data_IF_984180058061
#
_entry.id   IF_984180058061
#
_cell.length_a   1.000
_cell.length_b   1.000
_cell.length_c   1.000
_cell.angle_alpha   90.00
_cell.angle_beta   90.00
_cell.angle_gamma   90.00
#
_symmetry.space_group_name_H-M   'P 1'
#
loop_
_entity.id
_entity.type
_entity.pdbx_description
1 polymer ?
#
# COMPACT_ATOMS: atom_id res chain seq x y z
N UNK A 1 -18.55 -7.97 -11.18
CA UNK A 1 -17.09 -7.31 -10.81
C UNK A 1 -17.42 -7.07 -9.43
N UNK A 2 -16.65 -7.53 -8.35
CA UNK A 2 -17.18 -7.16 -6.97
C UNK A 2 -16.30 -5.62 -6.95
N UNK A 3 -16.69 -4.64 -6.40
CA UNK A 3 -16.08 -3.46 -6.69
C UNK A 3 -15.51 -3.44 -4.30
N UNK A 4 -14.14 -3.45 -4.61
CA UNK A 4 -13.43 -3.94 -3.33
C UNK A 4 -12.89 -2.30 -2.71
N UNK A 5 -14.53 -1.78 -1.84
CA UNK A 5 -13.63 -0.42 -1.29
C UNK A 5 -12.94 -0.60 0.26
N UNK A 6 -11.56 -0.45 0.39
CA UNK A 6 -11.05 0.10 1.47
C UNK A 6 -10.68 1.07 1.92
N UNK A 7 -10.94 1.17 3.39
CA UNK A 7 -10.78 2.06 4.38
C UNK A 7 -9.94 2.00 5.34
N UNK A 8 -8.75 2.62 5.70
CA UNK A 8 -8.26 2.60 7.07
C UNK A 8 -8.09 3.86 7.88
N UNK A 9 -7.23 4.07 8.48
CA UNK A 9 -7.02 4.76 9.72
C UNK A 9 -5.61 4.50 10.05
N UNK A 10 -4.21 5.41 9.63
CA UNK A 10 -3.04 4.97 10.31
C UNK A 10 -2.83 6.36 11.03
N UNK A 11 -2.44 5.72 12.07
CA UNK A 11 -1.62 6.65 13.36
C UNK A 11 -0.08 6.37 13.28
N UNK A 12 0.71 7.60 13.05
CA UNK A 12 2.01 8.16 13.44
C UNK A 12 2.41 8.48 14.19
N UNK A 13 2.78 7.81 15.45
CA UNK A 13 3.24 7.96 16.72
C UNK A 13 4.30 8.75 16.91
N UNK A 14 5.11 9.15 16.25
CA UNK A 14 6.40 10.44 16.25
C UNK A 14 5.36 11.88 16.07
N UNK A 15 4.74 11.87 15.22
CA UNK A 15 4.05 13.31 15.08
C UNK A 15 2.93 13.46 15.64
N UNK A 16 2.54 12.31 15.99
CA UNK A 16 1.52 12.08 17.26
C UNK A 16 -0.30 12.77 16.22
N UNK A 17 -0.31 12.39 14.85
CA UNK A 17 -1.15 12.18 13.92
C UNK A 17 -1.99 11.08 13.31
N UNK A 18 -3.03 11.30 12.64
CA UNK A 18 -4.08 10.68 12.49
C UNK A 18 -4.26 10.92 10.88
N UNK A 19 -4.38 9.92 9.73
CA UNK A 19 -4.46 10.11 8.77
C UNK A 19 -5.54 9.13 8.10
N UNK A 20 -6.17 9.45 6.84
CA UNK A 20 -7.56 8.41 6.58
C UNK A 20 -6.49 8.07 5.02
N UNK A 21 -6.58 6.66 4.82
CA UNK A 21 -6.31 5.70 3.70
C UNK A 21 -7.74 5.60 2.98
N UNK A 22 -7.58 5.63 1.72
CA UNK A 22 -9.21 4.71 1.05
C UNK A 22 -8.47 4.38 -0.25
N UNK A 23 -8.74 3.14 -0.54
CA UNK A 23 -8.62 2.63 -1.50
C UNK A 23 -9.99 1.89 -2.46
N UNK A 24 -9.92 2.04 -3.93
CA UNK A 24 -10.85 1.06 -4.83
C UNK A 24 -10.28 0.59 -5.62
N UNK A 25 -10.66 -0.93 -5.75
CA UNK A 25 -10.03 -1.90 -6.76
C UNK A 25 -10.92 -1.62 -7.59
N UNK A 26 -10.59 -1.13 -9.00
CA UNK A 26 -11.33 -0.89 -9.99
C UNK A 26 -11.49 -2.07 -11.24
N UNK A 27 -9.97 -2.97 -11.26
CA UNK A 27 -9.89 -3.98 -11.69
C UNK A 27 -8.96 -5.27 -11.06
N UNK A 28 -9.98 -6.19 -10.67
CA UNK A 28 -9.15 -7.86 -10.16
C UNK A 28 -8.68 -8.28 -11.02
N UNK A 29 -7.27 -8.76 -10.62
CA UNK A 29 -6.57 -9.93 -11.54
C UNK A 29 -7.31 -11.28 -11.55
N UNK A 30 -7.58 -11.69 -12.46
CA UNK A 30 -8.54 -13.29 -13.08
C UNK A 30 -8.00 -14.20 -13.50
N UNK A 31 -6.20 -14.39 -13.18
CA UNK A 31 -5.17 -15.23 -13.79
C UNK A 31 -5.03 -14.73 -15.32
N UNK A 32 -5.78 -13.87 -15.60
CA UNK A 32 -4.86 -13.92 -17.34
C UNK A 32 -3.69 -12.68 -17.24
N UNK A 33 -3.46 -12.12 -18.69
CA UNK A 33 -2.33 -11.16 -18.04
C UNK A 33 -2.60 -9.54 -17.46
N UNK A 34 -4.02 -9.60 -17.47
CA UNK A 34 -4.69 -7.98 -16.95
C UNK A 34 -3.98 -8.19 -15.55
N UNK A 35 -3.23 -6.98 -15.05
CA UNK A 35 -3.03 -6.64 -13.49
C UNK A 35 -4.13 -6.06 -13.26
N UNK A 36 -3.90 -6.40 -11.79
CA UNK A 36 -4.73 -5.63 -10.83
C UNK A 36 -4.99 -4.02 -10.74
N UNK A 37 -6.14 -3.06 -10.58
CA UNK A 37 -5.61 -1.81 -11.32
C UNK A 37 -6.45 -1.42 -9.46
N UNK A 38 -5.89 -0.40 -9.04
CA UNK A 38 -6.17 0.01 -7.54
C UNK A 38 -5.98 1.55 -7.45
N UNK A 39 -7.22 2.32 -7.74
CA UNK A 39 -6.82 4.21 -7.51
C UNK A 39 -7.13 3.99 -5.96
N UNK A 40 -6.26 5.00 -5.11
CA UNK A 40 -6.33 4.86 -3.40
C UNK A 40 -5.72 6.59 -3.48
N UNK A 41 -5.88 7.15 -2.19
CA UNK A 41 -5.53 8.13 -1.81
C UNK A 41 -5.07 7.75 0.00
N UNK A 42 -3.59 8.00 0.37
CA UNK A 42 -3.12 7.73 1.90
C UNK A 42 -2.52 9.52 1.88
N UNK A 43 -2.14 9.46 3.04
CA UNK A 43 -0.77 10.45 3.48
C UNK A 43 0.24 9.58 3.79
N UNK A 44 1.39 9.88 3.14
CA UNK A 44 2.74 9.52 3.07
C UNK A 44 3.98 10.66 3.45
N UNK A 45 4.90 9.70 3.84
CA UNK A 45 6.38 10.74 3.58
C UNK A 45 7.04 10.53 2.89
N UNK A 46 7.12 11.91 1.89
CA UNK A 46 8.31 11.69 0.86
C UNK A 46 9.08 12.94 1.13
N UNK A 47 10.32 12.66 1.12
CA UNK A 47 11.28 14.05 1.37
C UNK A 47 11.18 14.33 2.81
N UNK A 48 10.85 13.73 3.74
CA UNK A 48 10.56 14.03 5.58
C UNK A 48 9.02 15.26 5.22
N UNK A 49 8.21 15.46 3.86
CA UNK A 49 7.05 16.17 4.04
C UNK A 49 5.74 15.03 3.97
N UNK A 50 5.46 15.09 5.00
CA UNK A 50 3.44 14.23 5.49
C UNK A 50 3.01 15.14 4.73
N UNK A 51 2.49 14.30 3.13
CA UNK A 51 1.50 14.90 2.40
C UNK A 51 0.45 13.80 1.97
N UNK A 52 -0.86 14.34 1.71
CA UNK A 52 -1.69 13.69 1.42
C UNK A 52 -1.48 13.08 -0.28
N UNK A 53 -1.67 12.38 -0.99
CA UNK A 53 -1.28 11.64 -2.22
C UNK A 53 -2.41 11.16 -2.93
N UNK A 54 -2.24 10.69 -4.16
CA UNK A 54 -3.05 9.88 -4.62
C UNK A 54 -2.43 9.03 -5.61
N UNK A 55 -2.94 7.83 -5.89
CA UNK A 55 -2.78 7.18 -6.49
C UNK A 55 -3.38 5.89 -7.72
N UNK A 56 -2.34 5.43 -8.53
CA UNK A 56 -2.53 4.17 -9.17
C UNK A 56 -1.58 3.35 -9.28
N UNK A 57 -2.12 2.20 -8.76
CA UNK A 57 -1.64 0.55 -8.63
C UNK A 57 -1.68 -0.15 -9.84
N UNK A 58 -0.91 -0.67 -10.07
CA UNK A 58 -1.11 -2.00 -11.16
C UNK A 58 -0.03 -2.86 -10.37
N UNK A 59 -0.71 -4.19 -10.19
CA UNK A 59 0.07 -5.36 -9.49
C UNK A 59 -0.51 -6.37 -10.49
N UNK A 60 0.73 -7.60 -10.38
CA UNK A 60 0.54 -8.56 -11.26
C UNK A 60 0.82 -9.52 -10.15
N UNK A 61 -0.05 -10.84 -9.90
CA UNK A 61 0.70 -11.95 -9.51
C UNK A 61 1.09 -12.98 -10.31
N UNK A 62 2.63 -13.09 -10.01
CA UNK A 62 3.86 -14.05 -10.57
C UNK A 62 3.18 -15.73 -9.95
N UNK A 63 3.12 -16.41 -9.31
CA UNK A 63 2.83 -16.95 -8.32
C UNK A 63 3.86 -17.34 -7.33
N UNK A 64 3.89 -18.89 -6.90
CA UNK A 64 4.09 -18.93 -5.40
C UNK A 64 5.23 -19.90 -5.85
N UNK A 65 6.02 -19.16 -4.74
CA UNK A 65 7.52 -19.67 -4.40
C UNK A 65 7.82 -20.27 -2.93
N UNK A 66 7.96 -21.22 -2.69
CA UNK A 66 8.21 -22.16 -1.13
C UNK A 66 7.01 -21.71 -0.38
N UNK A 67 5.64 -21.67 -1.16
CA UNK A 67 4.30 -21.38 -0.12
C UNK A 67 4.51 -19.80 -0.24
N UNK A 68 5.33 -19.00 -0.69
CA UNK A 68 5.28 -17.30 -0.84
C UNK A 68 4.49 -16.92 -1.98
N UNK A 69 3.38 -16.18 -1.94
CA UNK A 69 2.83 -15.63 -3.43
C UNK A 69 3.67 -14.30 -3.49
N UNK A 70 3.99 -14.04 -4.93
CA UNK A 70 4.59 -13.25 -4.90
C UNK A 70 3.95 -12.23 -5.61
N UNK A 71 3.65 -10.67 -5.54
CA UNK A 71 2.99 -9.90 -6.23
C UNK A 71 4.18 -8.75 -6.70
N UNK A 72 4.82 -8.33 -7.31
CA UNK A 72 4.97 -7.00 -8.13
C UNK A 72 4.51 -5.79 -8.47
N UNK A 73 4.69 -4.50 -8.42
CA UNK A 73 3.93 -3.59 -8.46
C UNK A 73 3.90 -2.34 -8.63
N UNK A 74 3.45 -1.69 -9.42
CA UNK A 74 4.01 -0.35 -9.66
C UNK A 74 3.11 0.66 -9.29
N UNK A 75 2.88 1.70 -8.79
CA UNK A 75 2.56 3.20 -8.81
C UNK A 75 2.33 4.00 -9.47
N UNK A 76 1.73 5.13 -9.92
CA UNK A 76 1.79 6.16 -9.84
C UNK A 76 1.52 7.24 -8.83
N UNK A 77 1.63 8.12 -8.27
CA UNK A 77 1.67 8.91 -6.88
C UNK A 77 1.65 10.35 -7.79
N UNK A 78 0.77 11.14 -7.26
CA UNK A 78 0.69 12.62 -7.21
C UNK A 78 0.47 12.80 -5.43
N UNK A 79 1.64 13.87 -5.13
CA UNK A 79 1.49 14.02 -4.22
C UNK A 79 1.47 15.96 -4.16
N UNK A 80 0.21 16.39 -3.42
CA UNK A 80 -0.54 17.40 -3.29
C UNK A 80 0.23 18.68 -3.11
N UNK A 81 0.81 18.30 -2.03
CA UNK A 81 1.68 19.55 -0.97
C UNK A 81 3.24 19.90 -2.22
N UNK A 82 3.73 19.08 -2.89
CA UNK A 82 4.70 18.78 -3.61
C UNK A 82 4.40 19.45 -5.32
N UNK A 83 3.28 19.26 -5.58
CA UNK A 83 2.43 19.19 -6.83
C UNK A 83 3.14 18.41 -7.99
N UNK A 84 3.83 17.06 -7.29
CA UNK A 84 4.39 16.20 -7.80
C UNK A 84 4.15 14.84 -8.17
N UNK A 85 4.51 14.25 -9.20
CA UNK A 85 4.04 12.68 -9.67
C UNK A 85 5.28 12.01 -9.86
N UNK A 86 4.61 11.37 -9.12
CA UNK A 86 6.24 10.22 -8.39
C UNK A 86 5.96 8.83 -9.10
N UNK A 87 6.75 8.49 -9.57
CA UNK A 87 6.52 6.17 -10.37
C UNK A 87 7.43 6.05 -8.48
N UNK A 88 6.00 5.19 -7.98
CA UNK A 88 6.85 4.08 -6.81
C UNK A 88 7.32 2.62 -7.56
N UNK A 89 7.51 1.50 -7.11
CA UNK A 89 7.31 0.33 -6.95
C UNK A 89 7.33 -0.51 -6.00
N UNK A 90 7.39 -1.73 -6.10
CA UNK A 90 7.42 -2.61 -4.93
C UNK A 90 7.34 -4.11 -5.07
N UNK A 91 7.15 -4.95 -4.06
CA UNK A 91 6.75 -6.21 -3.58
C UNK A 91 6.13 -6.54 -3.04
N UNK A 92 4.91 -7.22 -3.03
CA UNK A 92 4.37 -7.60 -1.89
C UNK A 92 4.16 -9.05 -2.22
N UNK A 93 4.64 -9.60 -1.06
CA UNK A 93 4.59 -11.49 -0.28
C UNK A 93 3.48 -11.74 0.42
N UNK A 94 2.87 -12.68 0.28
CA UNK A 94 1.43 -13.11 1.23
C UNK A 94 1.76 -14.42 0.92
N UNK A 95 1.71 -14.95 2.83
CA UNK A 95 1.26 -16.47 3.11
C UNK A 95 0.45 -16.42 4.17
N UNK A 96 -0.53 -16.94 3.75
CA UNK A 96 -1.70 -16.86 4.52
C UNK A 96 -2.34 -15.81 4.73
N UNK A 97 -2.74 -15.88 6.12
CA UNK A 97 -3.20 -14.47 6.13
C UNK A 97 -1.84 -13.37 6.74
N UNK A 98 -1.30 -13.70 6.46
CA UNK A 98 0.27 -12.70 6.42
C UNK A 98 0.84 -12.27 5.31
N UNK A 99 0.63 -10.47 5.27
CA UNK A 99 1.57 -9.98 3.96
C UNK A 99 2.80 -9.28 4.61
N UNK A 100 3.94 -8.85 3.25
CA UNK A 100 5.06 -8.01 3.44
C UNK A 100 4.94 -7.20 2.34
N UNK A 101 5.12 -5.95 2.43
CA UNK A 101 4.94 -5.08 1.03
C UNK A 101 6.53 -4.20 1.41
N UNK A 102 7.28 -4.50 0.17
CA UNK A 102 8.59 -3.41 0.26
C UNK A 102 8.03 -2.41 -1.02
N UNK A 103 8.32 -1.48 -0.76
CA UNK A 103 8.27 -0.19 -1.44
C UNK A 103 9.15 0.75 -1.97
N UNK A 104 9.39 1.30 -2.81
CA UNK A 104 10.68 2.30 -3.39
C UNK A 104 10.32 3.46 -3.83
N UNK A 105 10.54 4.45 -3.59
CA UNK A 105 9.81 5.84 -4.22
C UNK A 105 11.09 6.58 -5.41
N UNK A 106 12.08 5.50 -5.19
CA UNK A 106 12.94 6.70 -5.73
C UNK A 106 14.44 7.14 -4.81
N UNK A 107 13.68 7.10 -3.75
CA UNK A 107 14.02 8.55 -2.78
C UNK A 107 14.16 7.56 -1.90
N UNK A 108 13.27 7.07 -1.46
CA UNK A 108 12.64 6.62 0.63
C UNK A 108 12.11 5.52 -0.25
N UNK A 109 12.57 4.07 1.03
CA UNK A 109 12.30 2.46 0.99
C UNK A 109 11.33 2.49 2.03
N UNK A 110 10.25 2.02 2.23
CA UNK A 110 9.53 1.54 3.35
C UNK A 110 9.09 0.25 3.32
N UNK A 111 8.23 -0.51 4.30
CA UNK A 111 8.23 -1.50 4.67
C UNK A 111 6.66 -1.92 5.26
N UNK A 112 6.38 -2.45 5.30
CA UNK A 112 5.11 -2.65 6.10
C UNK A 112 4.60 -4.43 5.62
N UNK A 113 4.42 -4.25 7.51
CA UNK A 113 3.98 -6.26 7.76
C UNK A 113 2.50 -5.76 8.24
N UNK A 114 1.54 -7.11 7.31
CA UNK A 114 0.45 -6.83 7.49
C UNK A 114 -0.20 -8.50 8.20
N UNK A 115 -1.06 -7.87 8.74
CA UNK A 115 -1.52 -10.02 9.42
C UNK A 115 -3.82 -9.00 8.58
N UNK A 116 -3.84 -9.71 8.30
CA UNK A 116 -5.67 -9.99 8.24
C UNK A 116 -6.27 -11.01 9.28
N UNK A 117 -7.17 -10.00 9.38
CA UNK A 117 -8.21 -10.82 10.92
C UNK A 117 -9.29 -10.54 10.34
N UNK A 118 -10.21 -11.32 9.74
CA UNK A 118 -11.82 -11.15 8.75
C UNK A 118 -11.93 -9.80 7.59
N UNK A 119 -12.85 -9.20 8.24
CA UNK A 119 -12.43 -7.72 7.39
C UNK A 119 -11.78 -6.55 7.54
N UNK A 120 -11.28 -6.73 8.87
CA UNK A 120 -10.04 -5.87 9.11
C UNK A 120 -8.36 -6.56 8.76
N UNK A 121 -7.52 -5.39 8.68
CA UNK A 121 -6.43 -5.87 8.57
C UNK A 121 -5.05 -4.53 9.49
N UNK A 122 -4.29 -5.37 10.46
CA UNK A 122 -3.37 -4.75 11.03
C UNK A 122 -1.74 -4.66 10.69
N UNK A 123 -1.48 -3.65 10.65
CA UNK A 123 -0.16 -3.20 10.01
C UNK A 123 0.87 -2.46 10.72
N UNK A 124 1.92 -3.15 10.70
CA UNK A 124 3.07 -2.05 11.24
C UNK A 124 3.71 -1.56 9.94
N UNK A 125 4.35 -0.38 9.49
CA UNK A 125 4.82 0.17 8.36
C UNK A 125 5.87 1.04 9.59
N UNK A 126 7.05 0.47 8.50
CA UNK A 126 8.31 1.33 8.69
C UNK A 126 8.84 2.34 7.55
N UNK A 127 8.10 3.50 7.54
CA UNK A 127 8.33 5.00 6.88
C UNK A 127 9.86 5.42 6.57
N UNK A 128 10.64 4.86 5.27
CA UNK A 128 11.84 5.76 5.46
C UNK A 128 13.12 4.44 6.12
N UNK A 129 12.32 3.74 6.52
CA UNK A 129 13.23 2.08 7.20
C UNK A 129 13.26 2.93 8.33
N UNK A 130 12.70 4.06 9.40
CA UNK A 130 13.55 4.88 10.45
C UNK A 130 12.04 4.80 11.30
N UNK A 131 10.99 5.72 10.40
CA UNK A 131 9.54 6.11 11.47
C UNK A 131 8.41 4.83 11.69
N UNK A 132 8.23 4.21 12.18
CA UNK A 132 7.35 3.46 12.73
C UNK A 132 6.02 3.82 12.62
N UNK A 133 5.37 2.97 12.19
CA UNK A 133 3.56 3.69 12.40
C UNK A 133 3.07 2.47 12.59
N UNK A 134 1.55 2.45 12.88
CA UNK A 134 0.50 1.25 12.93
C UNK A 134 -0.65 1.30 11.98
N UNK A 135 -1.09 0.94 10.92
CA UNK A 135 -2.22 1.12 10.30
C UNK A 135 -3.46 -0.01 10.75
N UNK A 136 -4.27 0.39 10.19
CA UNK A 136 -5.72 -0.22 10.62
C UNK A 136 -6.66 -0.31 9.22
N UNK A 137 -7.05 -1.10 9.05
CA UNK A 137 -8.06 -0.90 7.48
C UNK A 137 -9.31 -1.80 7.86
N UNK A 138 -10.31 -1.61 6.98
CA UNK A 138 -11.99 -2.32 7.01
C UNK A 138 -12.02 -2.29 5.64
N UNK A 139 -12.01 -3.60 5.49
CA UNK A 139 -12.96 -3.59 4.00
C UNK A 139 -14.74 -4.07 4.07
N UNK A 140 -14.90 -3.54 3.18
CA UNK A 140 -16.62 -3.24 2.93
C UNK A 140 -16.79 -4.34 2.05
#
# INVERSE_FOLDING_TARGET
MTQDITVGLDYRPLVDDFSLAANWRAISEQGDWKPSIIFGTSNDDFDDIWSQSYYVTASKYLGELAGFQLSPYGVATYIDELSDLRPVGGLNIRKGVWSAMYQYSGTTDHLSISRQLGRHTASLILWGMEKPGIAWTYRF
#
